data_IF_613970243129
#
_entry.id   IF_613970243129
#
_cell.length_a   1.000
_cell.length_b   1.000
_cell.length_c   1.000
_cell.angle_alpha   90.00
_cell.angle_beta   90.00
_cell.angle_gamma   90.00
#
_symmetry.space_group_name_H-M   'P 1'
#
loop_
_entity.id
_entity.type
_entity.pdbx_description
1 polymer ?
#
# COMPACT_ATOMS: atom_id res chain seq x y z
N UNK A 1 -8.38 11.66 22.35
CA UNK A 1 -7.80 12.16 21.41
C UNK A 1 -8.17 12.86 21.19
N UNK A 2 -7.80 14.33 21.02
CA UNK A 2 -8.29 15.60 20.73
C UNK A 2 -7.98 15.56 18.74
N UNK A 3 -9.05 16.13 18.40
CA UNK A 3 -9.19 15.88 16.75
C UNK A 3 -8.11 16.69 16.08
N UNK A 4 -7.55 18.11 17.01
CA UNK A 4 -6.55 19.02 16.32
C UNK A 4 -4.80 18.43 16.77
N UNK A 5 -4.73 16.85 17.33
CA UNK A 5 -3.73 16.76 17.40
C UNK A 5 -3.17 15.52 16.58
N UNK A 6 -4.29 14.73 16.17
CA UNK A 6 -4.42 13.41 14.88
C UNK A 6 -4.31 14.38 13.53
N UNK A 7 -4.93 15.30 13.63
CA UNK A 7 -4.24 15.82 12.27
C UNK A 7 -3.05 17.18 11.81
N UNK A 8 -2.63 17.07 13.11
CA UNK A 8 -0.91 17.38 13.16
C UNK A 8 -0.24 16.31 13.07
N UNK A 9 -0.50 15.52 13.30
CA UNK A 9 0.72 14.01 13.54
C UNK A 9 0.22 13.38 12.27
N UNK A 10 -0.78 13.56 11.12
CA UNK A 10 -0.57 12.93 9.95
C UNK A 10 -0.24 14.07 9.00
N UNK A 11 -0.28 15.46 9.23
CA UNK A 11 0.83 16.55 8.49
C UNK A 11 1.90 16.10 8.44
N UNK A 12 2.74 16.15 10.14
CA UNK A 12 3.75 15.70 10.66
C UNK A 12 4.53 14.63 10.13
N UNK A 13 4.01 13.57 9.63
CA UNK A 13 4.05 12.56 8.52
C UNK A 13 4.03 12.63 7.32
N UNK A 14 2.87 13.36 6.43
CA UNK A 14 3.01 13.54 4.91
C UNK A 14 4.52 14.27 4.66
N UNK A 15 4.78 15.21 6.05
CA UNK A 15 5.87 16.19 5.42
C UNK A 15 7.33 15.35 5.68
N UNK A 16 7.51 14.26 6.83
CA UNK A 16 8.48 13.10 6.53
C UNK A 16 8.17 12.66 5.33
N UNK A 17 7.31 11.96 4.98
CA UNK A 17 7.39 11.05 3.79
C UNK A 17 7.56 12.06 2.39
N UNK A 18 7.52 13.28 2.33
CA UNK A 18 7.54 13.98 1.20
C UNK A 18 9.30 14.22 0.91
N UNK A 19 9.60 14.93 2.59
CA UNK A 19 11.04 15.61 2.40
C UNK A 19 12.30 14.20 2.88
N UNK A 20 11.82 13.88 3.35
CA UNK A 20 12.94 12.85 3.55
C UNK A 20 12.49 11.19 3.29
N UNK A 21 14.15 10.46 2.81
CA UNK A 21 13.79 9.47 2.14
C UNK A 21 13.57 8.15 2.63
N UNK A 22 13.30 8.25 4.09
CA UNK A 22 13.28 6.94 4.98
C UNK A 22 12.54 5.89 4.34
N UNK A 23 11.39 6.54 4.39
CA UNK A 23 10.15 6.07 4.37
C UNK A 23 9.86 4.75 3.23
N UNK A 24 10.14 6.15 1.95
CA UNK A 24 9.81 6.04 1.00
C UNK A 24 10.92 5.33 0.53
N UNK A 25 12.43 5.16 1.08
CA UNK A 25 13.43 4.15 0.55
C UNK A 25 12.74 2.46 1.09
N UNK A 26 12.01 2.48 1.98
CA UNK A 26 11.58 1.35 2.93
C UNK A 26 10.39 0.86 2.06
N UNK A 27 9.74 1.93 1.44
CA UNK A 27 8.50 1.33 0.43
C UNK A 27 9.00 0.61 -0.72
N UNK A 28 10.01 1.08 -1.26
CA UNK A 28 11.11 1.13 -2.58
C UNK A 28 11.34 -0.51 -2.23
N UNK A 29 12.71 -0.60 -1.41
CA UNK A 29 13.05 -1.86 -0.76
C UNK A 29 11.70 -3.50 -0.83
N UNK A 30 10.92 -2.99 0.11
CA UNK A 30 9.78 -3.95 0.23
C UNK A 30 9.10 -4.00 -0.88
N UNK A 31 8.84 -3.22 -2.08
CA UNK A 31 7.96 -3.50 -3.08
C UNK A 31 9.20 -4.72 -4.51
N UNK A 32 10.34 -4.23 -3.93
CA UNK A 32 11.21 -4.78 -5.31
C UNK A 32 11.57 -6.57 -4.73
N UNK A 33 11.42 -6.42 -3.32
CA UNK A 33 11.58 -7.89 -2.38
C UNK A 33 10.46 -8.34 -2.98
N UNK A 34 9.06 -8.00 -2.82
CA UNK A 34 7.58 -8.45 -2.95
C UNK A 34 7.75 -8.71 -4.85
N UNK A 35 7.90 -7.91 -5.65
CA UNK A 35 7.93 -8.35 -7.14
C UNK A 35 9.01 -9.40 -7.57
N UNK A 36 10.15 -9.73 -7.03
CA UNK A 36 10.96 -10.44 -6.96
C UNK A 36 10.40 -11.95 -6.52
N UNK A 37 10.07 -11.65 -5.12
CA UNK A 37 9.46 -13.26 -4.85
C UNK A 37 8.47 -13.90 -5.12
N UNK A 38 7.61 -12.88 -5.96
CA UNK A 38 6.17 -13.12 -6.43
C UNK A 38 6.12 -13.39 -8.33
N UNK A 39 7.33 -13.75 -8.82
CA UNK A 39 8.06 -13.48 -10.09
C UNK A 39 7.19 -15.14 -10.77
N UNK A 40 6.11 -14.65 -11.62
CA UNK A 40 6.02 -15.70 -12.18
C UNK A 40 4.59 -16.48 -11.48
N UNK A 41 4.04 -15.66 -10.33
CA UNK A 41 2.94 -16.23 -9.25
C UNK A 41 1.90 -15.71 -10.14
N UNK A 42 0.32 -16.75 -10.05
CA UNK A 42 -0.78 -16.22 -10.64
C UNK A 42 -1.52 -15.55 -9.45
N UNK A 43 -1.08 -15.49 -8.24
CA UNK A 43 -1.87 -14.72 -6.78
C UNK A 43 -1.22 -14.26 -6.03
N UNK A 44 -1.31 -13.23 -5.95
CA UNK A 44 -0.28 -12.29 -4.66
C UNK A 44 -1.66 -12.20 -3.79
N UNK A 45 -1.33 -12.23 -2.12
CA UNK A 45 -1.96 -11.80 -1.11
C UNK A 45 -0.76 -11.07 -0.43
N UNK A 46 -0.82 -9.51 -0.16
CA UNK A 46 -0.01 -8.95 0.76
C UNK A 46 -0.46 -8.71 2.09
N UNK A 47 0.24 -9.00 3.31
CA UNK A 47 -0.58 -8.57 4.30
C UNK A 47 0.19 -7.06 5.14
N UNK A 48 -0.31 -6.46 5.15
CA UNK A 48 0.26 -5.24 5.81
C UNK A 48 -0.27 -5.22 7.67
N UNK A 49 1.07 -4.94 8.43
CA UNK A 49 0.63 -5.19 9.51
C UNK A 49 1.04 -3.81 10.57
N UNK A 50 1.00 -2.88 9.83
CA UNK A 50 0.74 -1.50 10.11
C UNK A 50 1.48 -0.59 9.61
N UNK A 51 2.10 -0.44 8.27
CA UNK A 51 2.13 0.81 7.98
C UNK A 51 1.30 1.79 7.25
N UNK A 52 -0.37 1.51 7.73
CA UNK A 52 -1.37 2.43 7.52
C UNK A 52 -0.91 3.24 8.48
N UNK A 53 -0.33 3.49 9.77
CA UNK A 53 -0.60 4.06 10.95
C UNK A 53 -0.12 5.43 10.35
N UNK A 54 -0.63 6.65 10.09
CA UNK A 54 -0.27 7.98 9.74
C UNK A 54 0.02 8.23 8.43
N UNK A 55 -0.28 7.12 7.22
CA UNK A 55 -0.01 7.74 6.06
C UNK A 55 -1.78 6.96 5.27
N UNK A 56 -2.50 7.92 5.10
CA UNK A 56 -3.65 7.33 5.14
C UNK A 56 -3.89 6.97 3.43
N UNK A 57 -2.77 7.30 2.82
CA UNK A 57 -3.14 7.25 0.94
C UNK A 57 -2.27 6.61 0.67
N UNK A 58 -1.87 5.64 1.27
CA UNK A 58 -1.18 4.14 1.00
C UNK A 58 -0.60 4.27 -0.23
N UNK A 59 0.29 5.33 0.19
CA UNK A 59 1.30 5.39 -0.69
C UNK A 59 2.63 4.05 -1.40
N UNK A 60 2.70 3.26 -0.34
CA UNK A 60 3.49 2.00 -0.33
C UNK A 60 2.69 1.26 -1.83
N UNK A 61 1.57 0.96 -1.47
CA UNK A 61 0.46 0.16 -2.22
C UNK A 61 0.48 0.18 -3.50
N UNK A 62 -0.06 1.61 -3.80
CA UNK A 62 0.07 2.13 -5.30
C UNK A 62 0.89 2.04 -5.91
N UNK A 63 2.68 2.33 -5.38
CA UNK A 63 3.48 1.88 -6.12
C UNK A 63 3.79 0.54 -6.29
N UNK A 64 3.47 -0.38 -5.33
CA UNK A 64 4.00 -1.94 -5.79
C UNK A 64 2.92 -2.15 -7.02
N UNK A 65 1.75 -1.49 -6.85
CA UNK A 65 0.19 -2.00 -7.75
C UNK A 65 0.89 -1.51 -9.31
N UNK A 66 1.48 -0.09 -9.21
CA UNK A 66 2.08 0.30 -10.69
C UNK A 66 3.32 -0.75 -11.00
N UNK A 67 4.09 -0.99 -10.09
CA UNK A 67 5.07 -1.77 -10.57
C UNK A 67 4.83 -3.21 -11.11
N UNK A 68 4.10 -4.13 -10.56
CA UNK A 68 3.15 -4.99 -11.40
C UNK A 68 2.53 -4.86 -12.57
N UNK A 69 1.97 -3.65 -12.93
CA UNK A 69 1.20 -3.49 -13.94
C UNK A 69 2.57 -3.63 -15.29
N UNK A 70 3.56 -2.51 -14.41
CA UNK A 70 4.63 -2.38 -15.63
C UNK A 70 5.72 -3.77 -15.77
N UNK A 71 5.79 -4.11 -14.44
CA UNK A 71 6.77 -5.77 -14.99
C UNK A 71 6.50 -5.73 -16.27
N UNK A 72 7.76 -7.07 -17.17
CA UNK A 72 7.93 -6.76 -18.26
C UNK A 72 6.94 -8.68 -18.63
N UNK A 73 6.36 -9.12 -17.13
CA UNK A 73 5.56 -10.70 -17.26
C UNK A 73 4.38 -10.57 -17.84
N UNK A 74 3.84 -11.32 -16.96
CA UNK A 74 2.01 -11.32 -17.11
C UNK A 74 1.79 -10.88 -15.52
N UNK A 75 1.41 -9.69 -15.29
CA UNK A 75 0.91 -9.04 -13.97
C UNK A 75 -0.24 -10.26 -13.61
N UNK A 76 -0.22 -10.69 -11.82
CA UNK A 76 -0.78 -11.42 -11.23
C UNK A 76 -2.29 -11.50 -11.60
N UNK A 77 -3.41 -12.55 -11.87
CA UNK A 77 -4.26 -12.89 -12.20
C UNK A 77 -5.29 -12.29 -11.04
N UNK A 78 -5.21 -11.98 -9.92
CA UNK A 78 -5.17 -11.77 -8.98
C UNK A 78 -4.93 -10.97 -7.61
N UNK A 79 -4.75 -9.75 -7.30
CA UNK A 79 -3.81 -9.10 -6.05
C UNK A 79 -4.82 -9.12 -5.06
N UNK A 80 -4.30 -9.59 -3.59
CA UNK A 80 -5.20 -8.82 -2.04
C UNK A 80 -3.80 -8.07 -1.49
N UNK A 81 -4.80 -7.05 -0.79
CA UNK A 81 -4.03 -6.32 0.35
C UNK A 81 -4.89 -6.40 1.65
N UNK A 82 -4.23 -6.80 2.32
CA UNK A 82 -5.10 -6.94 3.74
C UNK A 82 -4.20 -6.01 4.33
N UNK A 83 -4.64 -4.89 5.22
CA UNK A 83 -3.93 -3.91 6.00
C UNK A 83 -4.61 -4.15 7.64
N UNK A 84 -3.82 -3.95 8.53
CA UNK A 84 -4.50 -3.88 9.84
C UNK A 84 -4.42 -2.52 10.35
N UNK A 85 -5.66 -1.95 10.38
CA UNK A 85 -5.54 -0.75 11.34
C UNK A 85 -5.49 -0.71 12.93
N UNK A 86 -3.83 -0.24 13.56
CA UNK A 86 -3.95 -0.18 14.93
C UNK A 86 -3.18 -0.96 15.41
N UNK A 87 -2.47 -0.96 17.17
CA UNK A 87 -2.13 -1.83 17.74
C UNK A 87 -3.41 -2.82 18.28
N UNK A 88 -4.87 -2.09 18.21
CA UNK A 88 -6.00 -2.87 18.61
C UNK A 88 -6.18 -3.49 16.86
N UNK A 89 -6.41 -4.90 17.07
CA UNK A 89 -6.66 -6.19 16.21
C UNK A 89 -8.29 -5.81 15.52
N UNK A 90 -8.73 -4.84 15.00
CA UNK A 90 -10.27 -5.04 15.17
C UNK A 90 -11.02 -4.59 13.99
N UNK A 91 -10.15 -4.10 12.57
CA UNK A 91 -10.19 -3.45 11.42
C UNK A 91 -9.69 -3.87 10.26
N UNK A 92 -9.65 -5.25 9.90
CA UNK A 92 -9.00 -5.37 8.84
C UNK A 92 -9.91 -4.51 7.23
N UNK A 93 -9.26 -3.76 6.60
CA UNK A 93 -9.43 -3.47 4.93
C UNK A 93 -8.82 -3.89 4.68
N UNK A 94 -10.05 -4.78 3.51
CA UNK A 94 -9.67 -6.11 2.54
C UNK A 94 -9.86 -5.07 0.99
N UNK A 95 -8.59 -4.75 0.49
CA UNK A 95 -8.97 -4.71 -0.72
C UNK A 95 -8.69 -5.67 -2.37
N UNK A 96 -9.89 -6.05 -2.98
CA UNK A 96 -9.22 -6.93 -3.92
C UNK A 96 -9.01 -6.43 -5.38
N UNK A 97 -8.31 -6.56 -6.17
CA UNK A 97 -8.27 -5.79 -7.45
C UNK A 97 -8.06 -6.99 -8.40
N UNK A 98 -8.53 -7.03 -9.14
CA UNK A 98 -8.46 -8.37 -10.76
C UNK A 98 -8.05 -7.55 -11.61
N UNK A 99 -7.16 -7.86 -12.80
CA UNK A 99 -6.94 -7.10 -13.61
C UNK A 99 -7.53 -6.82 -15.01
N UNK A 100 -9.12 -6.23 -14.36
CA UNK A 100 -10.15 -5.74 -15.56
C UNK A 100 -11.00 -4.12 -14.67
N UNK A 101 -10.50 -4.18 -13.77
CA UNK A 101 -11.11 -3.26 -13.00
C UNK A 101 -10.06 -2.00 -12.25
N UNK A 102 -8.85 -1.99 -13.11
CA UNK A 102 -7.68 -1.18 -11.90
C UNK A 102 -8.20 -0.03 -12.56
N UNK A 103 -8.69 0.70 -13.22
CA UNK A 103 -8.99 2.20 -13.27
C UNK A 103 -10.29 2.40 -12.88
N UNK A 104 -11.19 2.04 -12.31
CA UNK A 104 -12.59 2.83 -12.18
C UNK A 104 -12.59 2.65 -10.18
N UNK A 105 -11.53 1.69 -9.73
CA UNK A 105 -11.35 1.82 -8.33
C UNK A 105 -10.35 3.03 -8.51
N UNK A 106 -9.34 2.93 -8.67
CA UNK A 106 -8.56 4.05 -8.69
C UNK A 106 -8.57 5.73 -8.62
N UNK A 107 -10.17 5.91 -9.13
CA UNK A 107 -10.73 7.27 -9.11
C UNK A 107 -11.41 7.68 -7.58
N UNK A 108 -11.87 6.58 -6.64
CA UNK A 108 -13.05 6.46 -6.26
C UNK A 108 -13.09 6.11 -4.58
N UNK A 109 -11.47 5.62 -4.04
CA UNK A 109 -11.28 5.36 -2.85
C UNK A 109 -10.16 5.47 -2.67
N UNK A 110 -9.12 5.76 -2.57
CA UNK A 110 -7.61 6.73 -2.95
C UNK A 110 -7.42 7.45 -3.02
#
# INVERSE_FOLDING_TARGET
>A
MDIASDQKEEEALRLVYEICPHIRFGHFVANNDILEAFEGESSVHVVDLGMILGLTHGHQWRLLIQSLAEHAGKPPNRLRITGTVGICVDRFRISVMNSRIWESIWSSQW
#
